data_IF_522005736656
#
_entry.id   IF_522005736656
#
_cell.length_a   1.000
_cell.length_b   1.000
_cell.length_c   1.000
_cell.angle_alpha   90.00
_cell.angle_beta   90.00
_cell.angle_gamma   90.00
#
_symmetry.space_group_name_H-M   'P 1'
#
loop_
_entity.id
_entity.type
_entity.pdbx_description
1 polymer ?
#
# COMPACT_ATOMS: atom_id res chain seq x y z
N UNK A 1 -21.34 -14.67 16.27
CA UNK A 1 -20.13 -14.34 17.29
C UNK A 1 -19.70 -12.69 17.18
N UNK A 2 -19.81 -11.80 17.99
CA UNK A 2 -19.32 -10.56 17.44
C UNK A 2 -17.89 -10.26 18.39
N UNK A 3 -17.17 -9.38 17.59
CA UNK A 3 -15.95 -9.01 18.22
C UNK A 3 -15.41 -7.34 18.43
N UNK A 4 -15.44 -6.94 19.68
CA UNK A 4 -15.18 -6.08 19.90
C UNK A 4 -13.77 -5.27 19.97
N UNK A 5 -13.53 -4.40 19.07
CA UNK A 5 -11.69 -3.82 18.93
C UNK A 5 -11.90 -2.42 18.50
N UNK A 6 -10.90 -1.81 19.61
CA UNK A 6 -10.44 -0.18 19.00
C UNK A 6 -9.93 -0.44 17.59
N UNK A 7 -10.78 0.92 16.97
CA UNK A 7 -10.08 1.68 16.03
C UNK A 7 -9.41 2.79 15.70
N UNK A 8 -8.33 2.99 15.95
CA UNK A 8 -7.14 4.19 15.45
C UNK A 8 -7.22 5.03 14.53
N UNK A 9 -7.82 5.92 14.18
CA UNK A 9 -7.64 6.88 13.19
C UNK A 9 -6.07 7.97 13.06
N UNK A 10 -5.25 7.75 12.08
CA UNK A 10 -4.04 8.94 12.13
C UNK A 10 -4.46 9.53 10.75
N UNK A 11 -4.14 10.69 11.02
CA UNK A 11 -4.18 11.98 9.93
C UNK A 11 -3.02 12.39 9.52
N UNK A 12 -2.53 11.99 8.45
CA UNK A 12 -1.24 12.21 7.66
C UNK A 12 -1.29 14.08 7.03
N UNK A 13 -0.58 14.74 7.82
CA UNK A 13 -0.31 15.95 6.67
C UNK A 13 -0.10 15.64 5.38
N UNK A 14 -0.49 15.17 4.08
CA UNK A 14 0.53 15.21 2.77
C UNK A 14 1.06 16.60 2.45
N UNK A 15 2.32 16.69 2.55
CA UNK A 15 3.18 17.84 2.12
C UNK A 15 3.48 18.21 0.38
N UNK A 16 1.99 18.52 0.62
CA UNK A 16 1.99 18.70 -1.03
C UNK A 16 2.49 19.79 -1.46
N UNK A 17 3.15 19.61 -2.96
CA UNK A 17 3.67 20.94 -3.61
C UNK A 17 2.63 21.58 -4.28
N UNK A 18 2.89 23.16 -3.50
CA UNK A 18 1.36 23.93 -3.66
C UNK A 18 -0.32 23.60 -3.17
N UNK A 19 -0.08 24.30 -2.70
CA UNK A 19 -1.90 24.72 -1.83
C UNK A 19 -2.64 23.27 -1.84
N UNK A 20 -2.58 22.38 -2.60
CA UNK A 20 -2.62 20.98 -1.85
C UNK A 20 -2.96 20.39 -0.46
N UNK A 21 -3.98 21.11 0.53
CA UNK A 21 -3.99 20.57 2.08
C UNK A 21 -4.77 18.84 1.85
N UNK A 22 -4.19 17.86 1.20
CA UNK A 22 -5.01 16.65 1.37
C UNK A 22 -4.45 16.02 2.64
N UNK A 23 -5.74 15.65 3.32
CA UNK A 23 -5.53 15.14 5.31
C UNK A 23 -5.45 13.58 4.30
N UNK A 24 -4.67 12.79 4.42
CA UNK A 24 -4.65 11.77 4.83
C UNK A 24 -5.04 10.73 5.98
N UNK A 25 -6.02 9.99 5.66
CA UNK A 25 -6.66 9.60 6.99
C UNK A 25 -6.59 8.06 7.01
N UNK A 26 -5.49 7.18 7.88
CA UNK A 26 -5.54 6.19 7.88
C UNK A 26 -6.34 5.29 8.79
N UNK A 27 -7.14 4.34 8.86
CA UNK A 27 -8.16 4.05 9.77
C UNK A 27 -7.66 2.30 10.24
N UNK A 28 -6.70 2.06 11.73
CA UNK A 28 -6.23 0.76 11.53
C UNK A 28 -7.21 0.53 13.05
N UNK A 29 -7.74 -1.15 12.68
CA UNK A 29 -8.28 -1.90 13.10
C UNK A 29 -7.35 -2.14 13.88
N UNK A 30 -7.49 -2.66 15.14
CA UNK A 30 -5.88 -3.15 16.59
C UNK A 30 -6.73 -3.90 17.49
N UNK A 31 -6.31 -5.51 17.19
CA UNK A 31 -6.43 -6.44 18.16
C UNK A 31 -5.06 -7.02 19.15
N UNK A 32 -4.63 -5.73 19.42
CA UNK A 32 -3.38 -5.88 20.02
C UNK A 32 -3.37 -5.16 21.39
N UNK A 33 -3.20 -5.50 22.67
CA UNK A 33 -3.19 -5.06 23.80
C UNK A 33 -1.70 -4.35 24.07
N UNK A 34 -0.46 -4.04 23.21
CA UNK A 34 0.26 -3.27 23.11
C UNK A 34 0.23 -1.91 22.23
N UNK A 35 -0.83 -1.93 21.87
CA UNK A 35 -1.28 -0.94 20.98
C UNK A 35 -1.74 0.43 21.86
N UNK A 36 -1.23 1.40 22.21
CA UNK A 36 -2.01 2.24 23.04
C UNK A 36 -2.49 3.67 22.18
N UNK A 37 -1.47 3.98 21.11
CA UNK A 37 -1.53 5.14 20.25
C UNK A 37 -1.59 5.06 18.97
N UNK A 38 -2.22 6.03 18.10
CA UNK A 38 -2.42 6.15 16.63
C UNK A 38 -1.30 5.65 16.07
N UNK A 39 -0.34 6.22 16.75
CA UNK A 39 0.98 6.32 15.94
C UNK A 39 1.57 5.34 16.34
N UNK A 40 1.24 4.51 17.45
CA UNK A 40 1.77 2.72 17.53
C UNK A 40 1.07 2.09 16.56
N UNK A 41 -0.28 2.52 16.30
CA UNK A 41 -0.93 1.72 15.39
C UNK A 41 -0.13 1.78 14.11
N UNK A 42 0.01 2.71 13.91
CA UNK A 42 0.64 3.40 11.69
C UNK A 42 1.97 2.56 12.31
N UNK A 43 2.65 2.63 13.41
CA UNK A 43 4.30 2.34 13.12
C UNK A 43 4.07 0.92 12.98
N UNK A 44 3.49 0.22 13.87
CA UNK A 44 3.34 -1.65 13.71
C UNK A 44 2.22 -2.13 12.43
N UNK A 45 1.43 -1.41 11.69
CA UNK A 45 0.63 -1.64 10.78
C UNK A 45 0.70 -0.94 9.33
N UNK A 46 1.55 0.23 9.31
CA UNK A 46 2.13 0.44 8.23
C UNK A 46 3.15 -0.43 7.32
N UNK A 47 3.74 -0.97 7.86
CA UNK A 47 4.50 -2.06 7.51
C UNK A 47 3.81 -3.51 6.78
N UNK A 48 2.62 -3.65 7.31
CA UNK A 48 1.72 -4.55 6.83
C UNK A 48 1.07 -3.83 5.57
N UNK A 49 0.22 -2.12 5.61
CA UNK A 49 0.04 -2.22 4.65
C UNK A 49 1.04 -2.10 2.67
N UNK A 50 2.34 -2.01 3.50
CA UNK A 50 3.55 -1.89 2.30
C UNK A 50 3.51 -3.09 1.95
N UNK A 51 2.90 -4.43 2.54
CA UNK A 51 3.08 -5.69 1.72
C UNK A 51 2.21 -6.18 0.75
N UNK A 52 0.73 -5.34 1.08
CA UNK A 52 -0.27 -5.23 0.19
C UNK A 52 -0.15 -4.98 -1.05
N UNK A 53 0.22 -3.52 -0.58
CA UNK A 53 0.11 -2.28 -1.87
C UNK A 53 1.32 -2.99 -2.46
N UNK A 54 2.58 -3.54 -2.33
CA UNK A 54 3.73 -4.35 -3.27
C UNK A 54 3.18 -5.51 -4.08
N UNK A 55 1.89 -6.21 -3.33
CA UNK A 55 0.94 -7.34 -3.97
C UNK A 55 0.42 -6.37 -4.98
N UNK A 56 -0.29 -5.76 -4.78
CA UNK A 56 -1.26 -4.65 -5.52
C UNK A 56 -0.35 -4.17 -7.00
N UNK A 57 0.84 -3.72 -6.84
CA UNK A 57 1.52 -3.04 -7.35
C UNK A 57 2.34 -4.00 -8.67
N UNK A 58 2.59 -5.33 -7.52
CA UNK A 58 2.91 -6.38 -8.88
C UNK A 58 2.02 -6.85 -9.34
N UNK A 59 0.65 -6.91 -9.10
CA UNK A 59 -0.30 -7.37 -10.07
C UNK A 59 -0.81 -6.22 -11.25
N UNK A 60 -0.63 -5.17 -10.84
CA UNK A 60 -0.59 -4.12 -11.91
C UNK A 60 0.41 -3.95 -12.92
N UNK A 61 1.58 -4.60 -12.38
CA UNK A 61 2.94 -4.61 -13.29
C UNK A 61 3.18 -5.72 -14.04
N UNK A 62 2.28 -6.72 -13.76
CA UNK A 62 2.22 -7.88 -14.59
C UNK A 62 2.31 -7.47 -16.37
N UNK A 63 3.04 -7.06 -17.00
CA UNK A 63 2.97 -7.71 -18.25
C UNK A 63 2.24 -8.48 -19.30
N UNK A 64 1.06 -8.76 -19.32
CA UNK A 64 0.47 -9.82 -19.84
C UNK A 64 0.65 -9.94 -21.26
N UNK A 65 1.42 -10.84 -21.85
CA UNK A 65 1.57 -10.82 -23.80
C UNK A 65 1.14 -11.97 -24.05
N UNK A 66 -0.30 -12.01 -25.33
CA UNK A 66 -0.31 -13.38 -25.63
C UNK A 66 0.72 -14.30 -26.59
N UNK A 67 2.01 -13.56 -26.71
CA UNK A 67 2.91 -13.89 -28.12
C UNK A 67 3.82 -15.25 -26.97
N UNK A 68 4.27 -16.54 -27.11
CA UNK A 68 5.06 -17.26 -26.79
C UNK A 68 6.61 -17.17 -27.00
N UNK A 69 7.06 -16.22 -27.90
CA UNK A 69 8.08 -15.67 -28.55
C UNK A 69 8.97 -15.39 -27.39
N UNK A 70 9.82 -15.78 -26.27
CA UNK A 70 10.64 -15.73 -25.46
C UNK A 70 11.34 -14.51 -25.89
N UNK A 71 12.03 -13.67 -26.79
CA UNK A 71 12.32 -12.52 -26.91
C UNK A 71 11.37 -11.60 -26.73
N UNK A 72 10.89 -11.33 -27.45
CA UNK A 72 9.51 -10.50 -27.53
C UNK A 72 8.68 -10.48 -26.65
N UNK A 73 8.36 -11.38 -25.13
CA UNK A 73 8.37 -10.93 -23.95
C UNK A 73 8.92 -10.50 -22.98
N UNK A 74 10.99 -10.84 -23.48
CA UNK A 74 12.08 -10.01 -22.86
C UNK A 74 11.52 -8.41 -23.38
N UNK A 75 11.72 -8.32 -24.14
CA UNK A 75 11.46 -6.94 -25.01
C UNK A 75 10.57 -5.86 -24.23
N UNK A 76 9.11 -6.85 -24.03
CA UNK A 76 8.25 -6.32 -22.64
C UNK A 76 8.38 -5.91 -21.60
N UNK A 77 8.85 -6.84 -20.90
CA UNK A 77 9.87 -6.25 -19.78
C UNK A 77 10.57 -5.57 -19.29
N UNK A 78 11.63 -4.94 -20.50
CA UNK A 78 12.79 -3.80 -20.62
C UNK A 78 11.89 -2.58 -20.69
N UNK A 79 10.84 -2.67 -21.25
CA UNK A 79 9.87 -1.68 -22.03
C UNK A 79 9.31 -0.95 -20.63
N UNK A 80 8.63 -1.98 -20.38
CA UNK A 80 7.98 -1.80 -18.56
C UNK A 80 8.71 -1.12 -17.70
N UNK A 81 9.68 -1.50 -17.65
CA UNK A 81 11.03 -1.08 -16.69
C UNK A 81 11.20 0.13 -17.03
N UNK A 82 11.24 0.84 -18.21
CA UNK A 82 12.16 2.22 -18.74
C UNK A 82 10.70 3.19 -19.01
N UNK A 83 9.54 3.21 -19.03
CA UNK A 83 8.06 3.58 -18.79
C UNK A 83 6.98 3.97 -17.19
#
# INVERSE_FOLDING_TARGET
>A
MTVEFPVYIDCTYLNGRYDEYRVARHGYAADAPFIETPHQARYHYSKRFGIESSYCLSEQAIATTTKRDPTVRLIYVVVSLLL
#
